data_IF_399018888722
#
_entry.id   IF_399018888722
#
_cell.length_a   1.000
_cell.length_b   1.000
_cell.length_c   1.000
_cell.angle_alpha   90.00
_cell.angle_beta   90.00
_cell.angle_gamma   90.00
#
_symmetry.space_group_name_H-M   'P 1'
#
loop_
_entity.id
_entity.type
_entity.pdbx_description
1 polymer ?
#
# COMPACT_ATOMS: atom_id res chain seq x y z
N UNK A 1 -1.80 -4.68 -5.03
CA UNK A 1 -1.01 -5.22 -3.70
C UNK A 1 -1.51 -4.81 -2.48
N UNK A 2 -2.16 -5.73 -1.84
CA UNK A 2 -2.24 -5.21 -0.35
C UNK A 2 -2.15 -6.61 0.79
N UNK A 3 -1.81 -5.86 1.98
CA UNK A 3 -1.51 -6.59 3.66
C UNK A 3 -3.10 -7.13 3.39
N UNK A 4 -2.85 -8.38 3.95
CA UNK A 4 -4.38 -9.37 4.00
C UNK A 4 -4.42 -9.43 5.82
N UNK A 5 -6.46 -8.33 5.86
CA UNK A 5 -6.39 -8.05 7.38
C UNK A 5 -7.02 -9.57 8.43
N UNK A 6 -6.94 -10.42 7.62
CA UNK A 6 -7.13 -11.62 8.48
C UNK A 6 -5.79 -12.07 8.95
N UNK A 7 -5.11 -12.41 8.54
CA UNK A 7 -3.81 -12.57 8.47
C UNK A 7 -2.25 -11.97 9.31
N UNK A 8 -2.48 -10.60 8.44
CA UNK A 8 -1.46 -9.73 9.51
C UNK A 8 -1.51 -9.35 10.98
N UNK A 9 -0.15 -9.41 11.42
CA UNK A 9 -0.44 -8.73 12.49
C UNK A 9 0.53 -7.84 12.89
N UNK A 10 0.95 -6.46 13.60
CA UNK A 10 1.95 -6.19 13.86
C UNK A 10 3.40 -6.90 14.26
N UNK A 11 3.44 -7.84 15.23
CA UNK A 11 4.31 -8.59 15.19
C UNK A 11 4.88 -9.15 14.27
N UNK A 12 4.38 -9.61 13.12
CA UNK A 12 4.76 -9.87 11.66
C UNK A 12 5.57 -8.89 10.78
N UNK A 13 5.31 -7.32 11.03
CA UNK A 13 5.43 -6.43 10.10
C UNK A 13 7.14 -6.57 9.50
N UNK A 14 8.37 -6.75 10.26
CA UNK A 14 9.44 -6.95 9.40
C UNK A 14 9.36 -8.91 8.48
N UNK A 15 8.53 -9.32 8.49
CA UNK A 15 8.03 -10.57 7.81
C UNK A 15 7.89 -10.08 6.80
N UNK A 16 6.67 -9.03 6.80
CA UNK A 16 5.86 -8.43 5.23
C UNK A 16 6.79 -7.96 4.30
N UNK A 17 7.85 -7.09 4.97
CA UNK A 17 8.93 -6.38 4.11
C UNK A 17 9.53 -7.19 3.13
N UNK A 18 10.48 -8.28 4.04
CA UNK A 18 10.58 -9.46 2.56
C UNK A 18 9.85 -9.67 1.63
N UNK A 19 8.51 -10.25 1.75
CA UNK A 19 7.01 -10.28 0.93
C UNK A 19 7.44 -9.23 0.25
N UNK A 20 7.08 -8.33 0.09
CA UNK A 20 6.79 -6.85 -0.18
C UNK A 20 7.86 -6.59 -1.32
N UNK A 21 9.06 -6.94 -0.90
CA UNK A 21 10.38 -6.24 -1.26
C UNK A 21 10.51 -7.52 -2.70
N UNK A 22 10.25 -8.54 -2.68
CA UNK A 22 10.40 -9.67 -3.82
C UNK A 22 9.25 -9.26 -4.75
N UNK A 23 8.08 -9.25 -4.20
CA UNK A 23 7.11 -8.49 -4.87
C UNK A 23 7.16 -7.32 -5.93
N UNK A 24 7.93 -6.12 -5.09
CA UNK A 24 8.23 -5.11 -5.80
C UNK A 24 9.55 -5.16 -6.89
N UNK A 25 10.64 -6.01 -6.74
CA UNK A 25 11.21 -6.67 -7.45
C UNK A 25 10.78 -6.62 -9.09
N UNK A 26 9.75 -7.82 -8.64
CA UNK A 26 9.10 -8.87 -9.94
C UNK A 26 8.59 -7.92 -10.80
N UNK A 27 7.73 -7.18 -10.41
CA UNK A 27 6.92 -5.97 -10.68
C UNK A 27 7.84 -4.62 -11.46
N UNK A 28 9.14 -4.56 -10.71
CA UNK A 28 9.84 -3.43 -11.61
C UNK A 28 10.79 -4.09 -12.69
N UNK A 29 10.64 -5.99 -12.89
CA UNK A 29 11.44 -5.97 -13.59
C UNK A 29 10.45 -6.37 -14.91
N UNK A 30 9.14 -6.31 -14.70
CA UNK A 30 8.41 -6.53 -15.95
C UNK A 30 7.82 -5.10 -15.80
N UNK A 31 8.06 -4.44 -15.61
CA UNK A 31 7.61 -2.69 -15.82
C UNK A 31 6.11 -2.56 -15.81
N UNK A 32 5.92 -3.32 -14.35
CA UNK A 32 4.40 -2.80 -14.20
C UNK A 32 3.99 -2.01 -12.54
N UNK A 33 3.81 -1.29 -12.48
CA UNK A 33 3.40 -0.09 -11.80
C UNK A 33 2.32 -0.78 -11.19
N UNK A 34 2.08 -0.36 -9.59
CA UNK A 34 1.12 -1.46 -8.99
C UNK A 34 0.98 0.02 -8.06
N UNK A 35 -0.24 -0.30 -7.10
CA UNK A 35 -1.02 0.45 -5.80
C UNK A 35 -0.98 -0.81 -4.83
N UNK A 36 -0.03 0.24 -3.69
CA UNK A 36 0.35 -0.57 -2.39
C UNK A 36 -0.74 -0.25 -1.39
N UNK A 37 -1.30 -1.11 -0.58
CA UNK A 37 -2.35 -0.67 0.06
C UNK A 37 -1.89 -1.53 1.35
N UNK A 38 -2.03 -0.99 2.77
CA UNK A 38 -1.82 -1.56 3.95
C UNK A 38 -2.00 -0.98 5.05
N UNK A 39 -2.07 -1.89 6.73
CA UNK A 39 -2.15 -0.66 8.31
C UNK A 39 -0.90 0.16 8.11
N UNK A 40 -1.39 1.08 8.87
CA UNK A 40 -0.38 1.74 10.02
C UNK A 40 0.80 2.71 9.16
N UNK A 41 1.88 2.94 9.85
CA UNK A 41 3.11 3.98 9.24
C UNK A 41 3.85 3.17 8.24
N UNK A 42 3.85 3.67 7.15
CA UNK A 42 5.10 2.87 6.16
C UNK A 42 6.31 3.42 6.23
N UNK A 43 7.62 3.16 6.62
CA UNK A 43 8.69 3.25 6.89
C UNK A 43 8.98 3.91 8.03
N UNK A 44 8.49 3.46 8.98
CA UNK A 44 8.68 3.75 10.38
C UNK A 44 9.84 2.48 10.62
N UNK A 45 10.72 3.39 11.97
CA UNK A 45 11.88 2.49 12.20
C UNK A 45 10.76 1.54 13.39
N UNK A 46 9.44 1.66 14.08
CA UNK A 46 9.62 1.44 14.86
C UNK A 46 8.14 -0.14 13.67
N UNK A 47 8.07 -1.36 14.37
CA UNK A 47 7.58 -2.14 13.43
C UNK A 47 5.86 -1.80 14.36
N UNK A 48 5.51 -1.90 15.33
CA UNK A 48 4.62 -1.35 16.09
C UNK A 48 3.52 -0.48 15.74
N UNK A 49 4.34 0.26 15.04
CA UNK A 49 3.39 1.56 14.35
C UNK A 49 2.91 1.08 13.21
N UNK A 50 3.69 -0.03 12.45
CA UNK A 50 3.37 0.05 10.70
C UNK A 50 4.44 -1.25 9.77
N UNK A 51 4.71 -0.71 8.89
CA UNK A 51 5.79 -1.75 8.20
C UNK A 51 6.99 -1.01 7.82
N UNK A 52 8.11 -1.56 8.29
CA UNK A 52 9.24 -0.91 8.41
C UNK A 52 9.99 -1.24 7.23
N UNK A 53 9.03 -0.86 6.07
CA UNK A 53 9.96 -0.83 4.73
C UNK A 53 11.05 0.50 4.45
N UNK A 54 12.18 0.14 3.60
CA UNK A 54 12.42 1.54 2.89
C UNK A 54 12.30 1.73 1.64
N UNK A 55 12.92 2.57 0.88
CA UNK A 55 12.41 3.12 -0.21
C UNK A 55 12.47 2.16 -1.12
N UNK A 56 13.74 1.33 -1.24
CA UNK A 56 14.14 0.28 -2.32
C UNK A 56 13.12 -1.07 -2.18
N UNK A 57 12.26 -1.20 -1.49
CA UNK A 57 11.78 -2.29 -1.03
C UNK A 57 10.57 -1.85 -1.63
N UNK A 58 10.02 -0.63 -1.88
CA UNK A 58 8.73 -0.13 -2.53
C UNK A 58 8.62 0.51 -3.91
N UNK A 59 10.34 1.02 -4.53
CA UNK A 59 10.41 1.80 -5.44
C UNK A 59 9.98 2.18 -6.42
N UNK A 60 8.95 0.53 -7.24
CA UNK A 60 7.54 0.48 -8.05
C UNK A 60 6.30 0.77 -7.98
N UNK A 61 6.27 1.55 -6.83
CA UNK A 61 4.70 1.62 -6.31
C UNK A 61 4.57 3.09 -7.33
N UNK A 62 3.50 3.55 -7.33
CA UNK A 62 3.01 4.24 -7.77
C UNK A 62 1.63 5.39 -6.78
N UNK A 63 1.10 4.75 -6.18
CA UNK A 63 0.16 5.09 -5.19
C UNK A 63 0.39 4.09 -3.80
N UNK A 64 0.81 4.68 -2.68
CA UNK A 64 0.50 3.92 -1.16
C UNK A 64 -0.56 4.79 -0.26
N UNK A 65 -1.37 3.80 -0.01
CA UNK A 65 -2.67 3.61 0.68
C UNK A 65 -2.17 3.17 2.26
N UNK A 66 -2.08 4.36 3.37
CA UNK A 66 -2.00 4.20 4.69
C UNK A 66 -3.82 3.61 4.54
N UNK A 67 -3.64 2.45 6.19
CA UNK A 67 -5.13 1.97 6.90
C UNK A 67 -4.96 1.96 7.72
N UNK A 68 -5.74 2.22 8.68
CA UNK A 68 -5.78 2.05 9.92
C UNK A 68 -5.61 0.45 10.46
N UNK A 69 -5.36 0.37 11.43
CA UNK A 69 -4.87 -1.32 12.06
C UNK A 69 -6.20 -1.55 13.25
N UNK A 70 -6.80 -2.14 12.89
CA UNK A 70 -8.01 -2.34 14.17
C UNK A 70 -8.44 -1.23 14.55
N UNK A 71 -8.46 -1.57 16.03
CA UNK A 71 -8.93 -0.08 16.53
C UNK A 71 -7.88 0.77 17.39
N UNK A 72 -6.63 0.40 16.74
CA UNK A 72 -5.22 1.25 17.26
C UNK A 72 -5.43 2.75 16.87
N UNK A 73 -5.35 3.84 17.12
CA UNK A 73 -4.93 4.92 16.49
C UNK A 73 -3.55 4.98 16.57
N UNK A 74 -3.04 4.94 15.04
CA UNK A 74 -2.37 5.30 14.87
C UNK A 74 -2.10 6.06 13.52
N UNK A 75 -0.80 7.08 14.19
CA UNK A 75 -1.17 8.60 13.49
C UNK A 75 -0.48 8.48 12.31
N UNK A 76 -0.80 8.59 10.87
CA UNK A 76 -0.21 8.17 9.59
C UNK A 76 0.61 8.90 9.25
N UNK A 77 1.78 8.21 8.54
CA UNK A 77 3.30 8.83 8.50
C UNK A 77 3.03 10.42 7.73
N UNK A 78 1.88 10.49 6.90
CA UNK A 78 2.02 11.18 5.52
C UNK A 78 3.05 11.30 4.63
N UNK A 79 3.88 10.26 4.65
CA UNK A 79 4.80 10.20 3.54
C UNK A 79 5.89 10.48 3.64
N UNK A 80 6.29 11.19 5.23
CA UNK A 80 7.18 11.69 5.37
C UNK A 80 8.75 11.15 5.42
N UNK A 81 8.51 9.85 5.67
CA UNK A 81 9.31 8.61 5.61
C UNK A 81 10.44 8.79 4.38
N UNK A 82 9.69 8.72 2.85
CA UNK A 82 10.07 8.60 1.88
C UNK A 82 9.50 10.10 0.94
N UNK A 83 9.45 11.34 1.05
CA UNK A 83 9.10 12.54 0.60
C UNK A 83 9.56 12.94 -0.52
N UNK A 84 11.23 12.62 -0.10
CA UNK A 84 11.96 13.20 -1.56
C UNK A 84 11.92 11.99 -2.91
N UNK A 85 12.17 10.62 -2.45
CA UNK A 85 11.89 9.66 -3.75
C UNK A 85 10.36 9.82 -3.86
N UNK A 86 9.58 10.03 -3.43
CA UNK A 86 7.80 10.21 -3.40
C UNK A 86 7.75 11.24 -4.39
N UNK A 87 8.45 12.29 -4.24
CA UNK A 87 8.59 13.38 -5.03
C UNK A 87 9.26 13.35 -6.46
N UNK A 88 9.89 12.82 -6.66
CA UNK A 88 10.92 11.98 -7.52
C UNK A 88 10.48 11.28 -8.77
N UNK A 89 9.63 10.29 -7.97
CA UNK A 89 8.77 8.89 -8.93
C UNK A 89 7.56 9.57 -9.41
N UNK A 90 6.90 10.72 -8.60
CA UNK A 90 5.53 10.71 -8.84
C UNK A 90 4.62 10.13 -8.89
N UNK A 91 4.93 9.63 -7.05
CA UNK A 91 4.21 8.31 -6.30
C UNK A 91 3.38 8.74 -5.39
N UNK A 92 1.94 8.85 -5.48
CA UNK A 92 0.82 9.27 -4.58
C UNK A 92 1.32 8.59 -3.14
N UNK A 93 0.51 9.47 -2.01
CA UNK A 93 0.34 9.23 -0.95
C UNK A 93 -1.32 9.09 -0.41
N UNK A 94 -2.05 8.24 -0.34
CA UNK A 94 -3.29 8.58 0.51
C UNK A 94 -3.19 7.74 1.90
N UNK A 95 -3.87 8.32 2.53
CA UNK A 95 -4.30 8.05 4.00
C UNK A 95 -5.97 7.57 4.07
N UNK A 96 -6.31 6.67 4.41
CA UNK A 96 -8.12 6.30 4.87
C UNK A 96 -8.39 6.62 6.25
N UNK A 97 -9.08 6.81 6.89
CA UNK A 97 -9.73 7.48 8.12
C UNK A 97 -10.17 6.04 9.09
N UNK A 98 -11.14 5.20 7.45
CA UNK A 98 -11.74 3.68 8.39
C UNK A 98 -11.85 2.82 7.35
N UNK A 99 -11.67 1.69 7.39
CA UNK A 99 -11.21 0.56 7.02
C UNK A 99 -12.32 0.57 5.88
N UNK A 100 -13.36 0.96 5.76
CA UNK A 100 -13.92 0.94 4.77
C UNK A 100 -14.23 1.92 3.92
N UNK A 101 -13.13 2.93 3.67
CA UNK A 101 -12.52 3.87 2.77
C UNK A 101 -12.45 2.98 1.47
N UNK A 102 -12.09 1.22 1.46
CA UNK A 102 -11.31 1.25 0.94
C UNK A 102 -12.37 -0.32 0.51
N UNK A 103 -12.99 -0.51 -0.48
CA UNK A 103 -13.70 -1.87 -1.08
C UNK A 103 -13.17 -2.84 -0.79
N UNK A 104 -12.60 -3.90 0.17
CA UNK A 104 -11.90 -4.74 0.62
C UNK A 104 -12.68 -6.26 -0.29
N UNK A 105 -13.96 -6.16 -0.48
CA UNK A 105 -14.60 -6.96 -1.03
C UNK A 105 -14.30 -6.80 -3.07
N UNK A 106 -14.32 -6.25 -3.33
CA UNK A 106 -14.31 -5.90 -4.25
C UNK A 106 -12.71 -6.28 -4.79
N UNK A 107 -11.65 -5.83 -4.13
CA UNK A 107 -10.53 -6.72 -4.42
C UNK A 107 -10.23 -8.18 -3.85
N UNK A 108 -11.06 -8.44 -3.07
CA UNK A 108 -10.93 -10.08 -3.14
C UNK A 108 -11.40 -10.91 -4.10
N UNK A 109 -12.39 -10.18 -4.65
CA UNK A 109 -12.67 -10.54 -6.06
C UNK A 109 -11.83 -10.95 -7.55
N UNK A 110 -10.94 -9.90 -6.97
CA UNK A 110 -9.77 -9.80 -8.05
C UNK A 110 -9.38 -10.63 -8.60
N UNK A 111 -8.37 -11.01 -9.60
CA UNK A 111 -7.22 -12.28 -10.24
C UNK A 111 -6.72 -12.08 -9.48
N UNK A 112 -6.19 -13.15 -8.04
CA UNK A 112 -4.95 -13.20 -7.76
C UNK A 112 -3.98 -13.83 -8.56
N UNK A 113 -2.93 -13.20 -8.15
CA UNK A 113 -1.31 -13.58 -8.75
C UNK A 113 -0.87 -14.46 -8.57
N UNK A 114 -0.50 -13.30 -7.03
CA UNK A 114 0.63 -14.17 -5.88
C UNK A 114 -0.32 -14.20 -4.86
N UNK A 115 -0.29 -15.14 -4.01
CA UNK A 115 -0.70 -14.92 -2.38
C UNK A 115 0.59 -16.07 -1.63
N UNK A 116 0.89 -14.51 -0.38
CA UNK A 116 1.87 -15.22 0.53
C UNK A 116 0.97 -15.09 1.54
N UNK A 117 2.31 -15.43 3.07
CA UNK A 117 1.29 -15.46 4.22
C UNK A 117 0.56 -14.10 4.66
N UNK A 118 0.60 -12.67 4.30
CA UNK A 118 0.37 -11.50 4.51
C UNK A 118 0.10 -10.62 3.66
N UNK A 119 0.50 -10.93 1.99
CA UNK A 119 0.30 -9.99 1.41
C UNK A 119 -0.66 -10.57 -0.05
N UNK A 120 -1.44 -10.22 -0.73
CA UNK A 120 -1.84 -10.13 -1.81
C UNK A 120 -1.70 -9.49 -2.90
N UNK A 121 -1.10 -10.21 -4.02
CA UNK A 121 -1.17 -9.50 -5.18
C UNK A 121 -2.64 -10.19 -6.14
N UNK A 122 -3.20 -8.86 -6.46
CA UNK A 122 -4.01 -8.59 -7.41
C UNK A 122 -3.91 -8.25 -8.30
N UNK A 123 -4.65 -8.76 -9.71
CA UNK A 123 -4.82 -8.33 -10.73
C UNK A 123 -5.68 -7.56 -11.20
N UNK A 124 -6.46 -6.52 -11.99
CA UNK A 124 -7.32 -6.06 -12.06
C UNK A 124 -7.76 -6.16 -13.59
N UNK A 125 -8.51 -6.14 -14.20
CA UNK A 125 -8.92 -6.31 -15.81
C UNK A 125 -9.24 -4.70 -16.18
N UNK A 126 -9.40 -4.29 -15.40
CA UNK A 126 -9.28 -2.61 -16.13
C UNK A 126 -8.52 -1.78 -15.54
N UNK A 127 -8.17 -0.45 -15.74
CA UNK A 127 -6.80 0.31 -15.05
C UNK A 127 -7.31 0.92 -14.04
N UNK A 128 -6.42 1.26 -13.04
CA UNK A 128 -6.92 2.39 -11.82
C UNK A 128 -6.86 3.65 -12.20
N UNK A 129 -7.55 4.49 -12.25
CA UNK A 129 -7.13 5.95 -12.16
C UNK A 129 -7.19 6.09 -10.45
N UNK A 130 -6.06 7.24 -10.50
CA UNK A 130 -5.96 7.84 -9.13
C UNK A 130 -6.24 9.27 -9.36
N UNK A 131 -7.32 10.02 -8.39
CA UNK A 131 -6.81 10.87 -8.77
C UNK A 131 -7.52 12.14 -7.61
N UNK A 132 -6.23 13.13 -7.56
CA UNK A 132 -5.63 13.80 -6.14
C UNK A 132 -6.30 15.59 -6.33
N UNK A 133 -6.61 16.02 -5.31
CA UNK A 133 -6.93 17.15 -4.60
C UNK A 133 -6.20 17.69 -3.60
N UNK A 134 -4.86 18.58 -3.36
CA UNK A 134 -3.98 19.06 -2.66
C UNK A 134 -4.84 19.95 -1.73
N UNK A 135 -5.82 20.82 -2.53
CA UNK A 135 -6.37 21.75 -2.08
C UNK A 135 -7.38 21.77 -0.66
N UNK A 136 -7.55 20.20 -0.96
CA UNK A 136 -8.90 20.27 0.26
C UNK A 136 -8.18 18.82 0.42
N UNK A 137 -7.02 18.29 0.10
CA UNK A 137 -6.60 17.27 0.32
C UNK A 137 -7.66 15.91 0.57
N UNK A 138 -8.04 15.66 -0.88
CA UNK A 138 -8.75 14.13 -0.75
C UNK A 138 -8.03 13.70 -1.95
N UNK A 139 -8.32 12.81 -1.94
CA UNK A 139 -7.97 11.78 -3.39
C UNK A 139 -8.95 10.61 -3.25
N UNK A 140 -9.00 9.99 -4.77
CA UNK A 140 -9.43 8.58 -4.95
C UNK A 140 -8.91 7.90 -5.96
N UNK A 141 -9.60 6.03 -5.78
CA UNK A 141 -9.04 5.37 -6.52
C UNK A 141 -10.37 5.00 -7.40
N UNK A 142 -10.30 4.84 -8.31
CA UNK A 142 -11.19 4.69 -9.15
C UNK A 142 -11.07 3.36 -10.03
N UNK A 143 -11.86 2.47 -10.68
CA UNK A 143 -11.48 1.37 -11.85
C UNK A 143 -12.48 2.81 -13.78
N UNK A 144 -11.24 2.73 -14.12
CA UNK A 144 -11.10 3.58 -15.48
C UNK A 144 -11.70 2.65 -16.25
N UNK A 145 -12.98 3.60 -16.64
CA UNK A 145 -14.34 3.11 -17.28
C UNK A 145 -13.85 2.33 -18.82
#
# INVERSE_FOLDING_TARGET
IYVDQNTFDLLNSTQVVNQIKNMNKKLMEENKPYILIGPGRWGSADPYLGIPVIWSDIAGVRVIVETPYKERHIDPSQGSHFFHDMMASNTLYLITKRIEDVNWEWLREQRVVEDTEFIKHVETQKALKTIVDGKISKGIIIIDE
#
